data_IF_390405542995
#
_entry.id   IF_390405542995
#
_cell.length_a   1.000
_cell.length_b   1.000
_cell.length_c   1.000
_cell.angle_alpha   90.00
_cell.angle_beta   90.00
_cell.angle_gamma   90.00
#
_symmetry.space_group_name_H-M   'P 1'
#
loop_
_entity.id
_entity.type
_entity.pdbx_description
1 polymer ?
#
# COMPACT_ATOMS: atom_id res chain seq x y z
N UNK A 1 3.68 26.74 -4.17
CA UNK A 1 3.64 26.23 -2.70
C UNK A 1 4.72 25.73 -2.10
N UNK A 2 5.57 25.56 -1.26
CA UNK A 2 6.58 24.49 -0.60
C UNK A 2 5.93 23.61 -0.45
N UNK A 3 6.08 22.35 -0.70
CA UNK A 3 6.00 20.68 0.34
C UNK A 3 7.15 20.41 0.78
N UNK A 4 7.26 20.59 1.64
CA UNK A 4 8.57 19.82 2.46
C UNK A 4 8.14 18.38 3.32
N UNK A 5 8.83 17.62 3.43
CA UNK A 5 8.71 16.24 4.39
C UNK A 5 10.24 15.95 5.43
N UNK A 6 9.80 15.78 6.56
CA UNK A 6 11.05 15.76 7.26
C UNK A 6 10.69 14.18 7.65
N UNK A 7 11.89 13.48 8.20
CA UNK A 7 11.83 11.84 8.14
C UNK A 7 11.54 11.74 9.46
N UNK A 8 11.28 10.61 9.67
CA UNK A 8 11.61 9.97 11.38
C UNK A 8 13.05 10.19 12.10
N UNK A 9 12.81 10.48 13.18
CA UNK A 9 14.49 10.37 13.76
C UNK A 9 14.92 8.86 13.49
N UNK A 10 14.50 7.92 13.52
CA UNK A 10 15.11 6.47 13.20
C UNK A 10 15.13 5.87 11.45
N UNK A 11 16.42 4.95 11.21
CA UNK A 11 15.81 4.44 10.43
C UNK A 11 14.96 3.10 10.35
N UNK A 12 14.06 2.73 8.94
CA UNK A 12 13.53 1.75 8.98
C UNK A 12 13.50 1.04 7.44
N UNK A 13 12.94 -0.21 7.90
CA UNK A 13 13.52 -1.29 6.07
C UNK A 13 12.53 -0.57 5.24
N UNK A 14 13.23 -0.12 3.86
CA UNK A 14 12.50 0.24 2.76
C UNK A 14 12.00 2.22 2.25
N UNK A 15 12.65 2.39 3.79
CA UNK A 15 12.67 4.18 4.08
C UNK A 15 13.05 4.76 2.39
N UNK A 16 13.84 4.25 2.07
CA UNK A 16 14.62 4.27 0.53
C UNK A 16 13.67 4.67 -0.68
N UNK A 17 12.19 3.75 -0.74
CA UNK A 17 11.31 3.20 -1.66
C UNK A 17 10.19 4.36 -1.39
N UNK A 18 9.96 4.68 0.13
CA UNK A 18 8.87 5.79 0.28
C UNK A 18 9.88 7.06 0.06
N UNK A 19 10.79 7.20 0.68
CA UNK A 19 11.20 8.80 -0.08
C UNK A 19 11.30 9.35 -1.20
N UNK A 20 11.38 7.93 -2.27
CA UNK A 20 10.82 8.25 -4.12
C UNK A 20 9.89 8.30 -3.68
N UNK A 21 8.88 7.66 -3.68
CA UNK A 21 7.29 7.77 -3.70
C UNK A 21 6.83 9.03 -3.37
N UNK A 22 7.83 9.60 -2.41
CA UNK A 22 6.90 11.33 -1.50
C UNK A 22 7.27 11.95 -2.85
N UNK A 23 8.51 12.05 -3.41
CA UNK A 23 9.29 13.00 -4.68
C UNK A 23 8.19 12.44 -5.64
N UNK A 24 7.47 11.57 -6.03
CA UNK A 24 7.14 11.41 -7.39
C UNK A 24 5.40 11.43 -7.07
N UNK A 25 4.88 11.82 -5.72
CA UNK A 25 4.03 12.49 -5.51
C UNK A 25 3.55 13.92 -5.18
N UNK A 26 5.25 14.48 -5.55
CA UNK A 26 5.46 15.88 -5.94
C UNK A 26 5.62 17.21 -4.67
N UNK A 27 6.73 16.26 -3.44
CA UNK A 27 7.23 17.00 -2.83
C UNK A 27 8.59 18.00 -3.61
N UNK A 28 8.60 18.83 -2.71
CA UNK A 28 9.71 19.85 -3.24
C UNK A 28 10.83 19.51 -2.82
N UNK A 29 10.93 19.02 -1.39
CA UNK A 29 12.31 18.99 -0.74
C UNK A 29 12.34 17.84 0.36
N UNK A 30 13.16 17.12 0.99
CA UNK A 30 13.14 15.86 1.72
C UNK A 30 14.20 16.41 2.77
N UNK A 31 13.68 16.85 4.13
CA UNK A 31 14.67 16.97 5.19
C UNK A 31 15.51 16.05 6.05
N UNK A 32 16.25 15.32 5.70
CA UNK A 32 16.76 14.04 6.46
C UNK A 32 17.02 14.30 7.57
N UNK A 33 16.43 13.73 8.64
CA UNK A 33 16.46 14.37 10.53
C UNK A 33 16.74 12.63 10.79
N UNK A 34 18.18 12.51 11.24
CA UNK A 34 18.62 11.42 12.03
C UNK A 34 19.64 11.46 13.23
N UNK A 35 18.69 12.06 14.08
CA UNK A 35 19.53 12.44 15.23
C UNK A 35 20.40 11.49 15.96
N UNK A 36 21.61 11.46 16.18
CA UNK A 36 22.45 10.42 17.06
C UNK A 36 22.94 9.53 15.92
N UNK A 37 22.46 9.83 14.55
CA UNK A 37 23.18 8.69 13.85
C UNK A 37 24.37 9.02 13.51
N UNK A 38 25.22 7.73 12.94
CA UNK A 38 26.95 7.83 12.67
C UNK A 38 26.41 8.48 11.09
N UNK A 39 27.71 9.02 11.11
CA UNK A 39 27.88 9.19 9.01
C UNK A 39 27.60 8.45 8.16
N UNK A 40 27.77 7.49 8.33
CA UNK A 40 27.83 5.99 7.44
C UNK A 40 26.81 5.58 7.50
N UNK A 41 25.78 5.59 8.56
CA UNK A 41 24.28 5.04 8.45
C UNK A 41 23.27 6.62 7.22
N UNK A 42 24.05 7.53 7.71
CA UNK A 42 23.30 8.46 6.73
C UNK A 42 23.82 8.40 5.22
N UNK A 43 24.94 8.70 5.24
CA UNK A 43 25.38 8.08 3.98
C UNK A 43 24.86 6.63 2.98
N UNK A 44 24.94 5.75 3.41
CA UNK A 44 23.67 4.35 3.30
C UNK A 44 22.85 4.69 2.76
N UNK A 45 21.93 5.62 3.83
CA UNK A 45 20.46 5.82 2.97
C UNK A 45 20.39 6.79 2.10
N UNK A 46 21.32 7.84 1.76
CA UNK A 46 21.72 8.93 0.82
C UNK A 46 22.02 7.94 -0.97
N UNK A 47 22.76 7.05 -0.58
CA UNK A 47 23.31 6.18 -1.40
C UNK A 47 22.11 5.10 -1.80
N UNK A 48 20.91 4.87 -1.58
CA UNK A 48 19.90 3.80 -1.97
C UNK A 48 18.70 5.25 -2.52
N UNK A 49 19.07 6.78 -2.12
CA UNK A 49 17.88 7.42 -2.63
C UNK A 49 18.27 7.98 -3.66
N UNK A 50 17.10 7.68 -5.32
CA UNK A 50 17.30 7.87 -6.66
C UNK A 50 18.28 9.17 -6.60
N UNK A 51 19.56 9.14 -7.55
CA UNK A 51 19.99 10.39 -7.87
C UNK A 51 19.42 11.41 -8.66
N UNK A 52 18.40 11.08 -8.85
CA UNK A 52 17.99 12.60 -9.42
C UNK A 52 16.88 13.59 -8.59
N UNK A 53 16.61 12.44 -6.98
CA UNK A 53 16.38 12.97 -6.11
C UNK A 53 17.15 13.81 -4.84
N UNK A 54 18.68 13.65 -5.13
CA UNK A 54 19.77 13.83 -4.14
C UNK A 54 19.55 15.73 -4.05
N UNK A 55 19.71 16.35 -5.46
CA UNK A 55 19.27 17.76 -5.08
C UNK A 55 18.29 18.31 -4.79
N UNK A 56 17.28 17.71 -3.56
CA UNK A 56 15.90 18.03 -3.41
C UNK A 56 16.26 17.72 -1.75
N UNK A 57 17.37 17.13 -1.38
CA UNK A 57 17.84 16.35 -0.03
C UNK A 57 18.25 17.61 0.92
N UNK A 58 17.86 17.66 1.90
CA UNK A 58 18.70 19.07 3.66
C UNK A 58 18.68 17.79 4.13
N UNK A 59 20.00 17.96 5.16
CA UNK A 59 20.77 17.50 6.06
C UNK A 59 20.22 17.93 7.38
N UNK A 60 19.96 17.54 8.26
CA UNK A 60 20.06 17.73 9.73
C UNK A 60 21.16 17.73 10.52
N UNK A 61 21.91 16.61 10.04
CA UNK A 61 23.47 16.06 10.14
C UNK A 61 24.11 15.79 9.78
N UNK A 62 25.45 15.87 9.43
CA UNK A 62 26.99 15.05 9.13
C UNK A 62 26.51 16.81 7.72
N UNK A 63 26.79 17.93 8.21
CA UNK A 63 27.28 18.91 6.93
C UNK A 63 28.07 18.51 6.06
N UNK A 64 29.37 18.04 6.39
CA UNK A 64 30.19 17.04 5.18
C UNK A 64 29.52 15.98 4.25
N UNK A 65 28.24 15.87 4.12
CA UNK A 65 27.76 15.03 3.24
C UNK A 65 27.10 16.12 2.28
N UNK A 66 26.77 17.08 2.20
CA UNK A 66 26.28 17.89 1.50
C UNK A 66 26.47 18.20 0.23
N UNK A 67 27.93 18.59 0.52
CA UNK A 67 29.30 18.58 -0.77
C UNK A 67 29.21 16.88 -1.86
N UNK A 68 29.20 16.11 -0.62
CA UNK A 68 30.03 14.81 -1.57
C UNK A 68 28.93 14.26 -2.07
N UNK A 69 27.71 14.80 -1.68
CA UNK A 69 26.69 13.93 -2.36
C UNK A 69 25.89 14.87 -3.40
N UNK A 70 25.99 16.34 -3.35
CA UNK A 70 25.42 17.43 -3.91
C UNK A 70 23.77 17.47 -3.67
N UNK A 71 23.72 17.48 -2.42
CA UNK A 71 22.33 17.65 -1.79
C UNK A 71 22.09 19.26 -1.95
N UNK A 72 20.77 19.12 -1.44
CA UNK A 72 20.45 20.76 -1.48
C UNK A 72 20.55 21.69 -0.63
N UNK A 73 20.93 21.31 0.87
CA UNK A 73 21.60 22.22 1.98
C UNK A 73 21.67 21.53 3.29
N UNK A 74 21.58 22.03 4.05
CA UNK A 74 21.58 22.12 5.48
C UNK A 74 20.97 22.60 6.41
N UNK A 75 19.99 21.85 7.50
CA UNK A 75 19.33 22.34 8.54
C UNK A 75 19.70 22.87 9.62
N UNK A 76 19.98 24.10 10.04
CA UNK A 76 20.49 24.74 11.45
C UNK A 76 19.20 23.97 12.85
N UNK A 77 19.80 23.39 13.72
CA UNK A 77 19.01 22.80 14.55
C UNK A 77 20.44 23.47 15.93
N UNK A 78 19.35 23.04 17.08
CA UNK A 78 20.15 23.00 18.39
C UNK A 78 21.42 22.29 18.77
N UNK A 79 21.59 20.87 17.72
CA UNK A 79 22.34 19.89 17.79
C UNK A 79 23.50 20.58 17.01
N UNK A 80 23.45 21.17 15.50
CA UNK A 80 24.05 21.41 14.83
C UNK A 80 24.23 23.12 14.19
N UNK A 81 24.53 24.26 15.09
CA UNK A 81 23.88 25.53 15.32
C UNK A 81 24.72 25.88 14.10
N UNK A 82 25.58 25.76 13.95
CA UNK A 82 27.06 26.14 13.04
C UNK A 82 27.31 24.98 12.04
N UNK A 83 28.00 25.75 10.71
CA UNK A 83 28.49 25.49 9.70
C UNK A 83 29.61 25.47 9.52
N UNK A 84 30.10 24.75 9.18
CA UNK A 84 31.47 24.29 8.69
C UNK A 84 32.39 25.39 7.89
N UNK A 85 33.59 26.06 8.08
CA UNK A 85 34.04 27.46 6.72
C UNK A 85 34.10 27.10 5.72
N UNK A 86 33.41 27.80 4.69
CA UNK A 86 33.45 27.63 3.40
C UNK A 86 32.24 26.76 2.56
N UNK A 87 31.10 25.96 3.72
CA UNK A 87 29.86 26.09 3.41
C UNK A 87 29.44 26.33 2.00
N UNK A 88 29.16 25.56 1.17
CA UNK A 88 28.80 25.76 -0.45
C UNK A 88 26.83 25.59 -0.51
N UNK A 89 26.18 24.77 0.45
CA UNK A 89 24.66 24.30 0.30
C UNK A 89 23.85 25.50 0.65
N UNK A 90 22.67 24.94 0.30
CA UNK A 90 21.62 25.86 0.87
C UNK A 90 21.65 25.79 2.45
N UNK A 91 20.95 27.00 2.95
CA UNK A 91 21.03 26.79 4.40
C UNK A 91 19.38 27.10 5.30
N UNK A 92 18.96 26.38 5.97
CA UNK A 92 17.47 26.32 6.56
C UNK A 92 17.77 26.42 8.45
N UNK A 93 17.14 27.11 8.52
CA UNK A 93 16.77 26.84 10.13
C UNK A 93 15.26 26.68 11.18
N UNK A 94 15.51 26.24 12.08
CA UNK A 94 13.83 26.03 12.46
C UNK A 94 13.91 27.61 13.48
N UNK A 95 12.89 28.21 13.66
CA UNK A 95 12.60 29.23 14.47
C UNK A 95 11.04 28.98 15.47
N UNK A 96 10.90 29.55 16.52
CA UNK A 96 9.81 29.05 17.33
C UNK A 96 9.07 30.29 17.77
N UNK A 97 9.64 31.43 17.55
CA UNK A 97 8.73 32.82 17.86
C UNK A 97 8.87 33.49 16.66
N UNK A 98 8.42 34.92 16.31
CA UNK A 98 8.63 35.64 15.54
C UNK A 98 9.63 36.56 14.79
N UNK A 99 10.11 37.02 16.23
CA UNK A 99 11.29 37.41 16.71
C UNK A 99 12.68 36.89 16.08
N UNK A 100 12.25 35.39 16.81
CA UNK A 100 13.47 34.48 16.08
C UNK A 100 13.45 34.44 14.20
N UNK A 101 11.83 34.34 13.69
CA UNK A 101 12.08 34.66 12.06
C UNK A 101 12.60 35.74 11.72
N UNK A 102 12.15 37.02 12.80
CA UNK A 102 12.98 38.26 12.28
C UNK A 102 14.64 38.75 12.05
N UNK A 103 14.88 37.26 12.83
CA UNK A 103 16.93 37.77 13.42
C UNK A 103 17.16 36.53 12.25
N UNK A 104 16.74 35.97 11.95
CA UNK A 104 17.57 34.42 11.31
C UNK A 104 17.07 34.27 9.49
N UNK A 105 15.65 35.02 9.32
CA UNK A 105 15.05 34.97 7.86
C UNK A 105 15.89 35.28 6.77
N UNK A 106 16.32 36.57 6.67
CA UNK A 106 17.56 36.70 5.82
C UNK A 106 18.88 36.13 5.99
N UNK A 107 19.40 35.49 6.89
CA UNK A 107 20.38 34.84 6.57
C UNK A 107 20.01 33.18 6.41
N UNK A 108 19.01 32.38 5.82
CA UNK A 108 18.61 31.43 5.59
C UNK A 108 18.14 31.98 4.45
N UNK A 109 18.07 30.54 3.52
CA UNK A 109 16.88 30.43 2.22
C UNK A 109 15.85 30.51 2.41
N UNK A 110 15.52 29.97 3.37
CA UNK A 110 13.92 29.50 4.14
C UNK A 110 14.34 29.27 5.57
N UNK A 111 13.29 29.60 6.70
CA UNK A 111 12.64 29.13 7.72
C UNK A 111 12.02 28.41 8.07
N UNK A 112 11.99 27.52 9.25
CA UNK A 112 10.13 26.94 9.28
C UNK A 112 10.07 27.94 10.66
N UNK A 113 8.67 27.88 10.68
CA UNK A 113 7.74 28.67 11.98
C UNK A 113 6.81 27.08 12.55
N UNK A 114 7.03 26.67 13.49
CA UNK A 114 6.61 26.14 14.55
C UNK A 114 6.37 26.28 16.30
N UNK A 115 5.25 26.18 16.43
CA UNK A 115 4.12 24.98 16.15
C UNK A 115 3.10 25.97 15.32
N UNK A 116 2.70 25.68 14.39
CA UNK A 116 1.58 26.40 13.72
C UNK A 116 0.38 25.99 14.57
N UNK A 117 0.10 24.61 14.20
CA UNK A 117 -1.10 23.84 14.63
C UNK A 117 -0.72 22.66 15.99
N UNK A 118 -1.65 22.41 16.92
CA UNK A 118 -1.43 21.60 18.14
C UNK A 118 -0.71 19.89 17.39
N UNK A 119 0.25 19.77 18.05
CA UNK A 119 0.78 18.36 17.74
C UNK A 119 0.46 17.27 17.69
N UNK A 120 0.61 16.98 16.17
CA UNK A 120 -0.07 15.14 15.93
C UNK A 120 0.75 14.14 16.78
N UNK A 121 1.78 14.51 17.02
CA UNK A 121 2.76 13.22 17.48
C UNK A 121 3.35 13.72 18.76
N UNK A 122 3.37 14.77 19.51
CA UNK A 122 3.56 15.18 20.98
C UNK A 122 2.15 15.50 21.33
N UNK A 123 2.45 15.02 22.27
CA UNK A 123 1.42 15.42 23.53
C UNK A 123 1.95 16.57 24.35
N UNK A 124 1.07 17.47 24.33
CA UNK A 124 1.41 18.81 25.03
C UNK A 124 2.17 19.83 24.21
N UNK A 125 2.25 19.81 23.35
CA UNK A 125 2.58 20.32 21.89
C UNK A 125 1.82 21.45 21.65
N UNK A 126 0.84 22.54 22.18
CA UNK A 126 -0.21 23.04 21.66
C UNK A 126 0.72 24.55 20.71
N UNK A 127 -0.38 25.23 19.48
CA UNK A 127 -0.07 26.09 18.97
C UNK A 127 0.32 27.34 19.85
N UNK A 128 1.53 28.07 19.59
CA UNK A 128 1.33 29.28 20.24
C UNK A 128 1.56 30.89 20.07
N UNK A 129 0.30 30.82 18.29
CA UNK A 129 0.09 31.43 17.42
C UNK A 129 -1.39 31.83 17.28
N UNK A 130 -1.60 32.53 17.53
CA UNK A 130 -3.30 32.72 17.02
C UNK A 130 -3.42 33.43 15.46
N UNK A 131 -4.77 33.42 15.04
CA UNK A 131 -4.93 33.68 13.69
C UNK A 131 -4.64 35.31 13.80
N UNK A 132 -4.58 36.16 14.33
CA UNK A 132 -4.49 37.46 14.45
C UNK A 132 -3.42 37.72 14.24
N UNK A 133 -2.45 37.45 15.17
CA UNK A 133 -0.52 37.20 14.90
C UNK A 133 -0.69 36.61 13.88
N UNK A 134 -0.54 35.79 13.61
CA UNK A 134 -0.23 35.68 12.00
C UNK A 134 -0.65 36.07 10.74
N UNK A 135 -2.18 37.07 10.55
CA UNK A 135 -1.76 37.37 9.93
C UNK A 135 -1.57 38.86 9.89
N UNK A 136 -0.98 39.67 11.07
CA UNK A 136 -0.44 40.55 11.28
C UNK A 136 1.18 40.44 11.44
N UNK A 137 1.69 39.40 11.18
CA UNK A 137 2.83 39.22 11.07
C UNK A 137 3.08 39.26 9.67
N UNK A 138 2.04 38.53 8.93
CA UNK A 138 1.65 38.81 7.11
C UNK A 138 2.00 39.92 7.15
N UNK A 139 1.01 41.05 7.61
CA UNK A 139 1.31 42.49 6.99
C UNK A 139 2.05 42.97 7.63
N UNK A 140 2.77 42.81 8.13
CA UNK A 140 4.06 43.62 8.47
C UNK A 140 5.33 42.80 7.70
N UNK A 141 5.06 41.56 6.71
CA UNK A 141 6.14 41.28 5.61
C UNK A 141 7.29 40.34 6.74
N UNK A 142 6.95 39.84 8.18
CA UNK A 142 8.01 39.09 9.03
C UNK A 142 7.32 37.50 8.16
N UNK A 143 6.14 37.25 8.16
CA UNK A 143 5.73 35.57 7.13
C UNK A 143 6.11 36.40 6.01
N UNK A 144 6.90 35.58 4.88
CA UNK A 144 6.48 35.60 3.28
C UNK A 144 7.43 34.25 3.02
N UNK A 145 7.34 34.48 1.87
CA UNK A 145 7.90 32.85 1.03
C UNK A 145 8.98 32.38 1.35
N UNK A 146 9.67 32.91 2.03
CA UNK A 146 11.19 32.10 2.91
C UNK A 146 10.15 31.29 4.14
N UNK A 147 8.98 32.15 4.74
CA UNK A 147 8.68 31.36 5.87
C UNK A 147 7.88 29.94 5.63
N UNK A 148 7.97 28.72 6.15
CA UNK A 148 7.48 27.53 5.96
C UNK A 148 6.88 27.24 7.07
N UNK A 149 5.42 26.49 7.36
CA UNK A 149 4.73 25.98 8.06
C UNK A 149 5.01 25.10 8.63
N UNK A 150 5.30 24.67 10.01
CA UNK A 150 5.35 23.41 10.54
C UNK A 150 4.90 23.25 12.47
N UNK A 151 4.42 21.72 12.46
CA UNK A 151 3.79 22.09 13.10
C UNK A 151 1.99 21.61 13.16
N UNK A 152 1.42 20.49 13.67
CA UNK A 152 0.69 19.90 13.29
C UNK A 152 0.38 20.02 11.89
N UNK A 153 0.54 20.40 10.95
CA UNK A 153 0.43 20.72 9.40
C UNK A 153 -0.14 19.22 8.48
N UNK A 154 -1.18 19.40 8.06
CA UNK A 154 -1.84 18.42 7.45
C UNK A 154 -1.91 19.58 5.66
N UNK A 155 -2.58 18.55 4.56
CA UNK A 155 -2.62 19.23 3.34
C UNK A 155 -3.52 20.09 3.29
N UNK A 156 -4.85 19.94 3.84
CA UNK A 156 -6.02 20.95 4.09
C UNK A 156 -5.58 21.87 4.39
N UNK A 157 -4.34 22.14 4.86
CA UNK A 157 -4.32 23.91 5.36
C UNK A 157 -3.55 24.48 4.44
N UNK A 158 -3.57 24.16 3.65
CA UNK A 158 -2.84 24.63 2.01
C UNK A 158 -3.32 26.05 1.76
N UNK A 159 -4.17 26.15 1.52
CA UNK A 159 -5.15 27.25 1.40
C UNK A 159 -5.13 28.15 2.24
N UNK A 160 -5.28 28.20 3.75
CA UNK A 160 -4.99 28.69 4.97
C UNK A 160 -3.49 29.37 5.19
N UNK A 161 -2.74 28.74 4.82
CA UNK A 161 -1.25 28.86 4.84
C UNK A 161 -0.97 30.21 3.74
N UNK A 162 -1.58 29.66 2.32
CA UNK A 162 -0.99 30.34 1.61
C UNK A 162 -1.73 32.15 1.77
N UNK A 163 -2.74 31.45 2.17
CA UNK A 163 -3.91 33.20 2.16
C UNK A 163 -3.18 33.85 3.87
N UNK A 164 -1.93 33.24 4.26
CA UNK A 164 -1.49 33.83 5.57
C UNK A 164 0.17 34.15 4.98
N UNK A 165 0.01 33.97 3.62
CA UNK A 165 2.06 34.37 3.40
C UNK A 165 2.94 33.07 3.49
N UNK A 166 2.56 32.30 4.04
CA UNK A 166 3.98 31.14 4.08
C UNK A 166 4.09 30.79 2.66
N UNK A 167 5.32 30.51 2.32
CA UNK A 167 5.87 30.40 1.31
C UNK A 167 6.28 28.15 1.15
N UNK A 168 5.49 28.18 2.39
CA UNK A 168 5.73 26.36 1.82
C UNK A 168 4.39 26.22 3.41
N UNK A 169 4.96 24.66 3.04
CA UNK A 169 4.56 23.88 4.60
C UNK A 169 5.13 22.68 4.73
N UNK A 170 5.64 22.03 5.90
CA UNK A 170 6.55 20.76 6.25
C UNK A 170 5.82 19.92 7.42
N UNK A 171 5.46 18.26 6.56
CA UNK A 171 5.33 17.68 6.89
C UNK A 171 5.97 16.97 7.86
N UNK A 172 5.49 16.07 8.86
CA UNK A 172 6.02 15.21 9.77
C UNK A 172 4.96 14.18 10.37
N UNK A 173 4.32 14.24 11.34
CA UNK A 173 3.18 12.96 12.29
C UNK A 173 2.68 12.71 10.81
N UNK A 174 1.83 13.87 10.18
CA UNK A 174 1.03 13.47 8.99
C UNK A 174 1.28 12.33 7.67
N UNK A 175 2.60 12.41 7.20
CA UNK A 175 2.78 11.74 6.60
C UNK A 175 3.20 10.17 7.31
N UNK A 176 3.90 10.01 8.52
CA UNK A 176 4.49 9.31 9.31
C UNK A 176 3.68 8.51 9.99
N UNK A 177 2.81 8.81 10.52
CA UNK A 177 1.71 8.49 11.59
C UNK A 177 1.02 7.67 10.73
N UNK A 178 0.35 7.47 9.51
CA UNK A 178 0.30 6.94 8.71
C UNK A 178 0.52 5.22 8.10
N UNK A 179 2.47 5.76 7.97
CA UNK A 179 2.66 4.75 7.90
C UNK A 179 3.50 3.53 9.48
N UNK A 180 2.51 3.97 10.76
CA UNK A 180 2.68 3.15 11.98
C UNK A 180 1.28 2.83 12.08
N UNK A 181 0.03 3.03 10.80
CA UNK A 181 -1.16 2.60 11.41
C UNK A 181 -1.26 1.32 10.03
N UNK A 182 -1.22 0.18 10.30
CA UNK A 182 -1.50 -0.47 9.22
C UNK A 182 -2.79 -0.49 8.66
N UNK A 183 -2.66 -0.35 7.07
CA UNK A 183 -4.05 -0.45 6.67
C UNK A 183 -4.82 -1.24 6.88
N UNK A 184 -6.22 -1.66 7.23
CA UNK A 184 -7.27 -2.30 7.39
C UNK A 184 -7.65 -3.25 5.80
N UNK A 185 -7.28 -4.47 6.03
CA UNK A 185 -8.10 -5.24 4.77
C UNK A 185 -8.95 -6.20 5.11
N UNK A 186 -10.06 -6.41 4.76
CA UNK A 186 -10.80 -7.65 4.94
C UNK A 186 -11.01 -8.53 3.87
N UNK A 187 -10.58 -9.67 4.46
CA UNK A 187 -10.63 -10.97 3.72
C UNK A 187 -12.34 -11.82 3.67
N UNK A 188 -12.76 -11.70 2.80
CA UNK A 188 -14.33 -12.72 2.77
C UNK A 188 -14.14 -13.91 1.98
N UNK A 189 -13.79 -14.96 2.85
CA UNK A 189 -13.37 -16.49 2.29
C UNK A 189 -13.01 -17.45 2.93
N UNK A 190 -13.70 -18.77 2.11
CA UNK A 190 -13.57 -19.47 2.95
C UNK A 190 -12.49 -20.27 3.86
N UNK A 191 -12.46 -20.78 5.05
CA UNK A 191 -11.24 -21.71 5.87
C UNK A 191 -11.00 -22.53 5.17
N UNK A 192 -9.24 -22.50 5.14
CA UNK A 192 -8.78 -23.40 4.39
C UNK A 192 -7.88 -24.02 5.50
N UNK A 193 -8.34 -25.22 6.16
CA UNK A 193 -7.67 -26.11 7.31
C UNK A 193 -6.15 -26.04 7.43
N UNK A 194 -5.58 -26.71 6.14
CA UNK A 194 -4.37 -26.98 5.75
C UNK A 194 -3.37 -25.17 5.99
N UNK A 195 -4.05 -24.13 5.40
CA UNK A 195 -3.71 -22.81 5.91
C UNK A 195 -2.89 -22.46 4.49
N UNK A 196 -3.23 -22.82 3.44
CA UNK A 196 -2.14 -22.60 2.13
C UNK A 196 -3.02 -21.81 1.26
N UNK A 197 -4.70 -21.63 1.62
CA UNK A 197 -5.42 -20.91 0.88
C UNK A 197 -6.18 -20.26 1.68
N UNK A 198 -7.65 -19.78 0.57
CA UNK A 198 -8.80 -19.14 1.70
C UNK A 198 -8.14 -18.37 2.29
N UNK A 199 -8.98 -17.60 3.71
CA UNK A 199 -8.57 -16.63 4.16
C UNK A 199 -6.84 -16.67 5.51
N UNK A 200 -6.77 -17.89 5.77
CA UNK A 200 -5.34 -18.16 5.73
C UNK A 200 -4.15 -18.13 5.15
N UNK A 201 -4.42 -17.80 3.79
CA UNK A 201 -3.34 -17.45 2.89
C UNK A 201 -3.32 -15.90 2.51
N UNK A 202 -5.18 -15.18 2.75
CA UNK A 202 -5.19 -14.14 2.54
C UNK A 202 -4.50 -12.83 3.66
N UNK A 203 -4.19 -13.79 5.20
CA UNK A 203 -3.60 -13.12 6.26
C UNK A 203 -2.51 -13.05 6.30
N UNK A 204 -1.75 -14.21 6.21
CA UNK A 204 -0.56 -14.38 5.58
C UNK A 204 0.21 -13.26 4.64
N UNK A 205 -0.63 -13.37 3.51
CA UNK A 205 -0.19 -12.23 2.98
C UNK A 205 -0.67 -10.71 2.74
N UNK A 206 -1.61 -10.11 3.49
CA UNK A 206 -1.97 -9.34 4.08
C UNK A 206 -1.02 -8.91 4.88
N UNK A 207 -0.54 -9.71 6.30
CA UNK A 207 0.22 -9.10 7.30
C UNK A 207 1.54 -9.15 7.21
N UNK A 208 2.23 -9.95 5.72
CA UNK A 208 3.36 -9.96 5.22
C UNK A 208 3.51 -8.69 4.57
N UNK A 209 2.55 -7.94 4.15
CA UNK A 209 2.83 -6.47 2.98
C UNK A 209 2.56 -5.57 4.03
N UNK A 210 2.17 -6.13 5.20
CA UNK A 210 2.42 -4.59 6.56
C UNK A 210 1.12 -3.90 6.44
N UNK A 211 -0.05 -4.94 6.17
CA UNK A 211 -1.36 -4.79 6.70
C UNK A 211 -1.97 -5.15 7.27
N UNK A 212 -3.05 -4.91 8.54
CA UNK A 212 -3.99 -5.50 9.44
C UNK A 212 -5.02 -6.27 8.55
N UNK A 213 -4.90 -7.62 8.89
CA UNK A 213 -5.90 -8.33 8.22
C UNK A 213 -7.39 -8.54 9.19
N UNK A 214 -8.25 -8.87 8.60
CA UNK A 214 -9.55 -9.06 9.11
C UNK A 214 -10.14 -9.87 8.32
N UNK A 215 -10.97 -10.81 9.20
CA UNK A 215 -11.78 -12.05 8.07
C UNK A 215 -13.46 -12.14 8.15
N UNK A 216 -13.70 -12.67 7.60
CA UNK A 216 -15.12 -13.29 7.41
C UNK A 216 -15.38 -14.23 6.72
N UNK A 217 -15.64 -15.55 7.24
CA UNK A 217 -15.79 -16.86 7.07
C UNK A 217 -16.98 -17.34 7.04
N UNK A 218 -16.91 -18.09 5.16
CA UNK A 218 -18.43 -18.21 4.41
C UNK A 218 -18.45 -19.61 4.47
N UNK A 219 -17.36 -20.29 4.44
CA UNK A 219 -17.31 -21.80 4.35
C UNK A 219 -15.77 -22.34 5.70
N UNK A 220 -16.03 -24.04 6.28
CA UNK A 220 -15.01 -24.14 7.07
C UNK A 220 -15.03 -25.52 5.60
N UNK A 221 -13.80 -25.92 5.45
CA UNK A 221 -13.48 -26.89 4.87
C UNK A 221 -12.58 -27.99 5.45
N UNK A 222 -12.72 -28.88 5.72
CA UNK A 222 -12.06 -29.96 5.63
C UNK A 222 -11.04 -30.56 4.38
N UNK A 223 -9.55 -29.85 4.72
CA UNK A 223 -9.34 -29.95 3.32
C UNK A 223 -7.63 -30.00 3.95
N UNK A 224 -6.74 -30.82 3.16
CA UNK A 224 -5.68 -30.57 2.54
C UNK A 224 -4.59 -30.57 1.30
N UNK A 225 -3.33 -30.36 0.85
CA UNK A 225 -3.09 -30.27 -0.27
C UNK A 225 -3.46 -31.50 -1.40
N UNK A 226 -4.21 -32.43 -1.05
CA UNK A 226 -4.69 -33.07 -1.95
C UNK A 226 -5.64 -33.24 -2.05
N UNK A 227 -6.76 -32.76 -1.10
CA UNK A 227 -7.96 -32.73 -1.62
C UNK A 227 -8.78 -32.22 -0.34
N UNK A 228 -9.92 -31.39 -0.85
CA UNK A 228 -11.14 -31.08 -0.29
C UNK A 228 -12.20 -32.16 0.01
N UNK A 229 -12.28 -32.38 1.73
CA UNK A 229 -12.88 -33.82 1.87
C UNK A 229 -13.84 -33.71 2.86
N UNK A 230 -14.31 -32.07 2.98
CA UNK A 230 -15.98 -31.78 3.69
C UNK A 230 -15.80 -29.58 3.35
N UNK A 231 -17.30 -29.43 3.23
CA UNK A 231 -16.92 -28.27 3.23
C UNK A 231 -18.77 -28.00 4.08
N UNK A 232 -18.55 -27.25 5.46
CA UNK A 232 -20.05 -26.90 5.81
C UNK A 232 -19.75 -25.34 5.89
N UNK A 233 -20.73 -24.69 5.19
CA UNK A 233 -21.18 -23.39 4.60
C UNK A 233 -21.73 -22.41 6.38
N UNK A 234 -21.16 -21.38 6.15
CA UNK A 234 -21.22 -20.38 7.27
C UNK A 234 -22.89 -19.94 7.18
N UNK A 235 -23.47 -19.72 7.95
CA UNK A 235 -24.77 -19.31 7.76
C UNK A 235 -24.98 -17.72 7.22
N UNK A 236 -26.00 -17.19 6.16
CA UNK A 236 -26.11 -16.41 5.32
C UNK A 236 -25.96 -15.26 6.84
N UNK A 237 -26.84 -15.25 7.87
CA UNK A 237 -26.89 -14.50 9.12
C UNK A 237 -25.75 -14.12 9.89
N UNK A 238 -24.62 -15.43 9.94
CA UNK A 238 -23.27 -15.40 10.60
C UNK A 238 -22.39 -14.56 9.62
N UNK A 239 -22.69 -14.85 8.50
CA UNK A 239 -21.69 -14.02 7.53
C UNK A 239 -21.94 -12.62 7.52
N UNK A 240 -23.23 -11.98 7.71
CA UNK A 240 -23.83 -10.73 8.06
C UNK A 240 -23.04 -9.98 8.85
N UNK A 241 -23.41 -11.04 10.17
CA UNK A 241 -23.00 -10.27 11.93
C UNK A 241 -21.44 -10.10 11.69
N UNK A 242 -20.57 -10.83 10.80
CA UNK A 242 -19.02 -11.08 10.71
C UNK A 242 -18.65 -9.40 10.30
N UNK A 243 -19.86 -9.78 9.10
CA UNK A 243 -19.31 -8.03 8.27
C UNK A 243 -19.33 -7.13 8.98
N UNK A 244 -20.64 -6.90 9.25
CA UNK A 244 -21.45 -5.63 10.18
C UNK A 244 -20.03 -5.44 11.50
N UNK A 245 -19.79 -6.65 12.17
CA UNK A 245 -18.67 -6.23 13.15
C UNK A 245 -17.44 -6.09 12.85
N UNK A 246 -16.87 -5.86 11.56
CA UNK A 246 -15.99 -5.70 10.87
C UNK A 246 -15.87 -3.91 10.51
N UNK A 247 -16.78 -3.97 9.70
CA UNK A 247 -17.34 -3.02 9.08
C UNK A 247 -17.29 -1.42 9.61
N UNK A 248 -18.11 -2.16 10.92
CA UNK A 248 -18.90 -1.05 12.15
C UNK A 248 -17.38 -0.43 12.91
N UNK A 249 -16.81 -1.16 13.16
CA UNK A 249 -15.45 -1.44 13.83
C UNK A 249 -14.36 -1.07 13.88
N UNK A 250 -13.96 -1.08 12.52
CA UNK A 250 -12.54 -0.54 11.99
C UNK A 250 -13.06 -0.12 10.66
N UNK A 251 -11.27 0.97 10.50
CA UNK A 251 -11.56 1.71 9.00
C UNK A 251 -10.84 0.66 7.95
N UNK A 252 -11.92 -0.29 7.06
CA UNK A 252 -11.61 -1.10 6.24
C UNK A 252 -11.09 -0.08 4.93
N UNK A 253 -10.03 -0.31 4.70
CA UNK A 253 -10.06 0.22 3.25
C UNK A 253 -9.78 -0.54 2.20
N UNK A 254 -9.76 -2.05 2.06
CA UNK A 254 -10.37 -2.29 1.24
C UNK A 254 -10.87 -3.92 1.39
N UNK A 255 -11.41 -4.60 0.91
CA UNK A 255 -12.18 -5.73 1.03
C UNK A 255 -11.38 -6.99 -0.08
N UNK A 256 -11.15 -7.84 0.01
CA UNK A 256 -10.87 -8.89 -0.63
C UNK A 256 -11.97 -10.22 -0.92
N UNK A 257 -12.56 -10.77 -1.92
CA UNK A 257 -13.63 -11.72 -1.88
C UNK A 257 -12.92 -12.80 -2.11
N UNK A 258 -12.94 -13.94 -1.96
CA UNK A 258 -12.78 -15.21 -1.94
C UNK A 258 -13.74 -16.15 -2.52
N UNK A 259 -13.67 -17.75 -1.94
CA UNK A 259 -14.99 -18.63 -2.04
C UNK A 259 -15.49 -18.03 -1.15
N UNK A 260 -16.45 -17.64 -1.67
CA UNK A 260 -18.13 -17.61 -0.97
C UNK A 260 -19.42 -18.32 -1.11
N UNK A 261 -18.69 -19.83 -1.74
CA UNK A 261 -19.84 -21.15 -1.63
C UNK A 261 -21.47 -20.96 -2.29
N UNK A 262 -22.36 -20.18 -1.39
CA UNK A 262 -23.70 -20.19 -2.01
C UNK A 262 -24.25 -18.95 -2.39
N UNK A 263 -25.59 -18.82 -3.41
CA UNK A 263 -26.01 -17.27 -3.82
C UNK A 263 -26.47 -17.10 -2.32
N UNK A 264 -26.93 -17.00 -1.18
CA UNK A 264 -27.50 -16.45 -0.56
C UNK A 264 -26.47 -15.59 0.50
N UNK A 265 -25.14 -16.71 0.30
CA UNK A 265 -24.06 -15.87 0.77
C UNK A 265 -23.12 -14.90 0.15
N UNK A 266 -23.47 -14.85 -1.21
CA UNK A 266 -23.27 -14.19 -2.37
C UNK A 266 -24.19 -12.41 -2.04
N UNK A 267 -25.93 -13.00 -1.96
CA UNK A 267 -26.56 -12.12 -1.63
C UNK A 267 -26.07 -11.31 -0.81
N UNK A 268 -25.88 -12.05 0.21
CA UNK A 268 -26.06 -10.95 1.51
C UNK A 268 -24.55 -10.35 1.73
N UNK A 269 -23.33 -10.70 1.07
CA UNK A 269 -22.03 -9.88 1.03
C UNK A 269 -22.81 -8.98 0.49
N UNK A 270 -23.17 -8.80 -0.94
CA UNK A 270 -23.49 -7.77 -1.64
C UNK A 270 -24.29 -6.96 -1.14
N UNK A 271 -25.00 -6.95 -0.66
CA UNK A 271 -26.15 -6.17 0.62
C UNK A 271 -25.31 -5.43 1.21
N UNK A 272 -24.45 -6.13 2.20
CA UNK A 272 -23.48 -4.90 3.12
C UNK A 272 -22.29 -4.44 2.30
N UNK A 273 -22.22 -4.99 1.33
CA UNK A 273 -20.98 -3.76 0.13
C UNK A 273 -21.53 -2.42 -0.24
N UNK A 274 -23.04 -2.42 -0.58
CA UNK A 274 -23.91 -1.62 -0.84
C UNK A 274 -23.95 -0.70 0.05
N UNK A 275 -24.02 -1.51 1.74
CA UNK A 275 -24.10 -0.48 2.96
C UNK A 275 -22.91 0.32 3.23
N UNK A 276 -21.90 -0.33 3.48
CA UNK A 276 -20.55 0.24 3.93
C UNK A 276 -19.73 0.68 2.89
N UNK A 277 -19.97 0.28 1.56
CA UNK A 277 -19.12 0.96 0.17
C UNK A 277 -17.85 1.17 1.00
N UNK A 278 -16.68 -0.50 0.97
CA UNK A 278 -15.27 0.10 1.12
C UNK A 278 -14.94 0.89 -0.03
N UNK A 279 -13.69 1.66 -0.12
CA UNK A 279 -12.66 2.06 -1.11
C UNK A 279 -12.97 1.05 -2.03
N UNK A 280 -12.32 -0.19 -2.28
CA UNK A 280 -12.25 -0.89 -2.96
C UNK A 280 -12.52 -2.32 -2.67
N UNK A 281 -12.87 -3.17 -3.65
CA UNK A 281 -13.28 -4.66 -3.87
C UNK A 281 -12.68 -5.28 -4.72
N UNK A 282 -11.83 -6.23 -4.18
CA UNK A 282 -11.22 -7.36 -5.68
C UNK A 282 -11.99 -8.53 -5.33
N UNK A 283 -12.16 -8.98 -5.80
CA UNK A 283 -13.26 -10.31 -6.37
C UNK A 283 -12.24 -11.53 -7.05
N UNK A 284 -11.46 -12.27 -6.51
CA UNK A 284 -11.38 -13.66 -6.81
C UNK A 284 -12.11 -14.68 -6.93
N UNK A 285 -12.94 -14.84 -8.83
CA UNK A 285 -14.05 -15.90 -8.22
C UNK A 285 -13.71 -17.43 -8.55
N UNK A 286 -13.20 -17.78 -7.20
CA UNK A 286 -12.72 -19.12 -7.09
C UNK A 286 -14.24 -20.16 -7.59
N UNK A 287 -13.84 -20.94 -8.08
CA UNK A 287 -15.26 -21.91 -8.45
C UNK A 287 -14.71 -23.18 -8.31
N UNK A 288 -13.32 -23.12 -8.13
CA UNK A 288 -12.85 -24.86 -8.57
C UNK A 288 -12.06 -24.81 -7.65
N UNK A 289 -10.82 -25.42 -6.65
CA UNK A 289 -10.34 -25.67 -6.34
C UNK A 289 -8.76 -26.14 -6.63
N UNK A 290 -7.52 -26.12 -6.09
CA UNK A 290 -6.26 -26.50 -6.78
C UNK A 290 -6.30 -28.11 -7.08
N UNK A 291 -6.98 -28.39 -6.38
CA UNK A 291 -7.61 -30.14 -6.08
C UNK A 291 -8.04 -30.61 -6.94
N UNK A 292 -9.26 -29.56 -7.96
CA UNK A 292 -10.34 -29.82 -8.96
C UNK A 292 -11.89 -30.20 -8.38
N UNK A 293 -11.79 -29.94 -7.12
CA UNK A 293 -12.81 -29.87 -6.72
C UNK A 293 -13.83 -28.90 -6.77
N UNK A 294 -15.28 -28.82 -7.37
CA UNK A 294 -15.96 -27.94 -7.29
C UNK A 294 -16.16 -26.89 -6.16
N UNK A 295 -16.17 -25.37 -5.60
CA UNK A 295 -16.31 -25.47 -4.66
C UNK A 295 -17.34 -23.70 -5.07
N UNK A 296 -18.23 -23.83 -5.93
CA UNK A 296 -19.67 -23.29 -5.97
C UNK A 296 -20.21 -23.95 -6.37
N UNK A 297 -22.20 -23.68 -6.67
CA UNK A 297 -22.93 -24.34 -6.76
C UNK A 297 -23.42 -23.70 -8.18
N UNK A 298 -23.44 -23.77 -8.85
CA UNK A 298 -23.96 -23.40 -10.57
C UNK A 298 -25.11 -22.05 -10.24
N UNK A 299 -26.21 -21.81 -9.47
CA UNK A 299 -26.45 -20.73 -9.08
C UNK A 299 -25.85 -19.73 -8.23
N UNK A 300 -24.66 -20.58 -7.47
CA UNK A 300 -24.02 -19.26 -6.92
C UNK A 300 -23.32 -18.47 -7.83
N UNK A 301 -22.65 -18.93 -9.16
CA UNK A 301 -22.17 -18.24 -10.31
C UNK A 301 -22.92 -17.42 -11.03
N UNK A 302 -24.54 -17.05 -11.27
CA UNK A 302 -25.81 -16.12 -11.64
C UNK A 302 -25.25 -15.61 -10.47
N UNK A 303 -25.27 -15.60 -9.50
CA UNK A 303 -25.44 -14.77 -8.43
C UNK A 303 -24.17 -13.94 -8.21
N UNK A 304 -22.99 -14.58 -8.10
CA UNK A 304 -21.57 -13.26 -8.31
C UNK A 304 -21.56 -12.46 -9.95
N UNK A 305 -21.87 -12.85 -10.96
CA UNK A 305 -22.26 -12.08 -12.43
C UNK A 305 -23.34 -11.15 -12.00
N UNK A 306 -24.35 -11.35 -11.77
CA UNK A 306 -25.93 -10.48 -11.43
C UNK A 306 -25.21 -9.48 -10.41
N UNK A 307 -24.86 -9.95 -8.79
CA UNK A 307 -24.69 -9.15 -7.88
C UNK A 307 -23.74 -8.60 -7.03
N UNK A 308 -22.45 -9.71 -7.04
CA UNK A 308 -21.61 -9.16 -6.62
C UNK A 308 -20.53 -8.57 -7.73
N UNK A 309 -20.24 -9.06 -8.80
CA UNK A 309 -19.11 -8.52 -9.64
C UNK A 309 -19.39 -6.82 -9.89
N UNK A 310 -20.84 -6.33 -10.14
CA UNK A 310 -21.23 -5.02 -10.46
C UNK A 310 -20.66 -4.16 -9.27
N UNK A 311 -20.09 -4.65 -7.83
CA UNK A 311 -19.97 -4.24 -6.95
C UNK A 311 -18.90 -4.26 -6.37
N UNK A 312 -17.48 -4.89 -7.26
CA UNK A 312 -16.26 -4.88 -7.00
C UNK A 312 -15.56 -4.24 -8.51
N UNK A 313 -14.35 -3.61 -8.16
CA UNK A 313 -13.82 -2.47 -8.26
C UNK A 313 -12.81 -3.29 -9.39
N UNK A 314 -12.21 -4.68 -9.15
CA UNK A 314 -11.78 -5.65 -9.73
C UNK A 314 -12.03 -6.87 -9.69
N UNK A 315 -12.43 -8.13 -10.86
CA UNK A 315 -12.54 -9.28 -10.88
C UNK A 315 -10.73 -9.92 -11.12
N UNK A 316 -10.63 -10.97 -10.72
CA UNK A 316 -9.35 -11.94 -11.26
C UNK A 316 -9.45 -13.21 -11.81
N UNK A 317 -10.19 -13.50 -12.99
CA UNK A 317 -10.48 -15.00 -12.86
C UNK A 317 -9.28 -15.61 -13.67
N UNK A 318 -8.82 -16.83 -13.58
CA UNK A 318 -7.90 -17.34 -14.04
C UNK A 318 -8.35 -18.20 -15.53
N UNK A 319 -7.50 -18.28 -16.25
CA UNK A 319 -8.14 -18.96 -18.00
C UNK A 319 -8.96 -19.55 -17.84
N UNK A 320 -9.62 -20.52 -17.22
CA UNK A 320 -10.81 -21.68 -17.14
C UNK A 320 -11.78 -21.07 -16.66
N UNK A 321 -11.59 -19.93 -15.49
CA UNK A 321 -12.88 -19.22 -14.99
C UNK A 321 -13.47 -18.41 -15.69
N UNK A 322 -12.38 -17.31 -16.60
CA UNK A 322 -12.25 -16.44 -17.87
C UNK A 322 -13.24 -17.16 -19.11
N UNK A 323 -13.08 -18.37 -19.59
CA UNK A 323 -13.37 -19.20 -20.04
C UNK A 323 -15.01 -19.66 -19.91
N UNK A 324 -15.53 -19.47 -18.98
CA UNK A 324 -16.74 -19.94 -18.27
C UNK A 324 -17.64 -18.54 -18.30
N UNK A 325 -17.12 -17.55 -17.63
CA UNK A 325 -17.82 -16.26 -17.69
C UNK A 325 -17.84 -15.86 -19.04
N UNK A 326 -16.93 -16.01 -19.72
CA UNK A 326 -17.07 -15.54 -21.12
C UNK A 326 -17.75 -16.65 -22.46
N UNK A 327 -18.02 -17.72 -21.74
CA UNK A 327 -19.04 -18.61 -22.60
C UNK A 327 -18.14 -18.88 -23.66
N UNK A 328 -16.64 -18.94 -24.08
CA UNK A 328 -16.00 -19.77 -25.29
C UNK A 328 -14.54 -20.13 -24.39
N UNK A 329 -13.92 -21.14 -25.28
CA UNK A 329 -12.13 -21.20 -25.04
C UNK A 329 -11.98 -20.06 -25.42
N UNK A 330 -10.70 -19.70 -24.73
CA UNK A 330 -9.56 -18.81 -25.04
C UNK A 330 -8.12 -19.13 -25.52
N UNK A 331 -7.60 -19.58 -26.56
CA UNK A 331 -6.48 -19.96 -26.78
C UNK A 331 -5.29 -18.95 -27.24
N UNK A 332 -5.76 -18.42 -27.39
CA UNK A 332 -4.75 -17.11 -27.83
C UNK A 332 -4.44 -15.48 -27.17
N UNK A 333 -3.25 -14.80 -27.54
CA UNK A 333 -3.49 -13.57 -26.91
C UNK A 333 -4.31 -12.73 -27.05
N UNK A 334 -4.98 -12.38 -28.41
CA UNK A 334 -6.28 -11.42 -28.62
C UNK A 334 -7.38 -12.42 -28.23
N UNK A 335 -7.62 -13.63 -28.15
CA UNK A 335 -8.83 -13.79 -27.88
C UNK A 335 -8.98 -13.62 -25.81
N UNK A 336 -7.61 -13.69 -25.18
CA UNK A 336 -7.62 -12.96 -23.93
C UNK A 336 -7.99 -11.62 -23.45
N UNK A 337 -7.42 -11.23 -24.55
CA UNK A 337 -7.66 -9.38 -24.94
C UNK A 337 -9.02 -9.27 -24.90
N UNK A 338 -9.38 -9.62 -25.94
CA UNK A 338 -11.27 -9.82 -26.16
C UNK A 338 -11.82 -10.27 -25.00
N UNK A 339 -11.49 -11.35 -24.47
CA UNK A 339 -12.61 -11.65 -23.27
C UNK A 339 -12.26 -10.84 -22.04
N UNK A 340 -11.19 -10.76 -21.73
CA UNK A 340 -10.88 -8.85 -20.68
C UNK A 340 -11.59 -7.95 -21.05
N UNK A 341 -12.01 -7.43 -22.18
CA UNK A 341 -12.38 -6.12 -22.40
C UNK A 341 -14.07 -6.69 -22.04
N UNK A 342 -14.55 -7.76 -22.71
CA UNK A 342 -16.09 -8.21 -23.03
C UNK A 342 -16.55 -8.16 -21.15
N UNK A 343 -15.85 -9.14 -20.85
CA UNK A 343 -16.00 -9.07 -19.24
C UNK A 343 -15.92 -7.73 -18.12
N UNK A 344 -15.26 -6.97 -18.82
CA UNK A 344 -15.21 -5.74 -17.98
C UNK A 344 -16.27 -5.09 -18.43
N UNK A 345 -16.57 -4.95 -20.11
CA UNK A 345 -17.94 -4.18 -20.12
C UNK A 345 -19.12 -4.62 -19.68
N UNK A 346 -19.39 -6.34 -19.92
CA UNK A 346 -20.51 -7.20 -19.24
C UNK A 346 -20.60 -6.38 -17.37
N UNK A 347 -19.42 -6.74 -16.81
CA UNK A 347 -19.51 -6.45 -15.15
C UNK A 347 -19.75 -5.30 -14.64
N UNK A 348 -19.31 -4.33 -15.85
CA UNK A 348 -18.49 -2.76 -15.49
C UNK A 348 -17.65 -2.70 -14.38
N UNK A 349 -16.61 -3.51 -14.47
CA UNK A 349 -15.26 -3.59 -13.64
C UNK A 349 -14.41 -3.77 -14.39
N UNK A 350 -12.84 -3.62 -13.33
CA UNK A 350 -11.72 -3.60 -14.34
C UNK A 350 -11.44 -5.20 -14.29
N UNK A 351 -11.03 -6.16 -15.28
CA UNK A 351 -10.90 -7.75 -15.20
C UNK A 351 -9.38 -7.94 -15.28
N UNK A 352 -8.77 -8.61 -14.86
CA UNK A 352 -7.57 -9.07 -14.54
C UNK A 352 -7.25 -10.92 -14.87
N UNK A 353 -7.46 -11.17 -15.68
CA UNK A 353 -7.49 -12.49 -16.84
C UNK A 353 -5.93 -13.10 -16.42
N UNK A 354 -5.61 -14.01 -15.22
CA UNK A 354 -4.14 -14.84 -15.32
C UNK A 354 -3.96 -16.15 -16.30
N UNK A 355 -2.80 -15.74 -16.43
CA UNK A 355 -2.24 -17.03 -17.87
C UNK A 355 -1.59 -17.79 -16.81
N UNK A 356 -1.71 -18.51 -15.98
CA UNK A 356 -0.78 -19.30 -15.30
C UNK A 356 -1.53 -20.61 -16.00
N UNK A 357 -2.26 -20.96 -16.63
CA UNK A 357 -2.75 -22.16 -17.72
C UNK A 357 -1.59 -22.08 -19.03
N UNK A 358 -1.29 -21.08 -19.12
CA UNK A 358 -0.87 -20.64 -21.08
C UNK A 358 0.29 -21.91 -20.81
N UNK A 359 0.59 -22.63 -22.12
CA UNK A 359 1.81 -23.51 -22.77
C UNK A 359 2.85 -22.67 -22.66
N UNK A 360 3.81 -22.80 -21.86
CA UNK A 360 5.46 -22.15 -22.67
C UNK A 360 6.02 -21.87 -21.28
N UNK A 361 6.97 -20.99 -21.44
CA UNK A 361 8.04 -20.96 -19.89
C UNK A 361 7.36 -19.45 -19.89
N UNK A 362 6.84 -18.64 -20.19
CA UNK A 362 6.31 -17.22 -20.12
C UNK A 362 4.88 -17.40 -20.19
N UNK A 363 4.46 -16.95 -18.89
CA UNK A 363 3.08 -16.46 -17.60
C UNK A 363 2.60 -15.34 -18.30
N UNK A 364 1.84 -14.81 -19.52
CA UNK A 364 0.87 -13.49 -19.78
C UNK A 364 -0.36 -12.77 -18.71
N UNK A 365 0.02 -12.22 -17.87
CA UNK A 365 -1.36 -12.12 -17.00
C UNK A 365 -2.29 -10.55 -17.93
N UNK A 366 -2.89 -9.97 -17.83
CA UNK A 366 -3.58 -8.76 -18.74
C UNK A 366 -4.99 -8.61 -17.58
N UNK A 367 -4.73 -7.05 -17.64
CA UNK A 367 -5.31 -6.19 -17.03
C UNK A 367 -6.12 -5.45 -18.30
N UNK A 368 -7.41 -5.50 -18.36
CA UNK A 368 -8.74 -4.42 -18.87
C UNK A 368 -8.89 -3.89 -17.63
N UNK A 369 -8.82 -1.84 -18.11
CA UNK A 369 -9.46 -1.19 -17.10
C UNK A 369 -9.46 0.51 -17.79
N UNK A 370 -10.61 1.44 -17.29
CA UNK A 370 -10.28 2.55 -17.50
C UNK A 370 -9.92 2.68 -19.84
N UNK A 371 -10.65 1.62 -20.32
CA UNK A 371 -10.05 1.22 -21.75
C UNK A 371 -8.92 0.59 -21.97
N UNK A 372 -7.68 0.54 -21.65
CA UNK A 372 -6.17 0.81 -21.51
C UNK A 372 -6.17 -0.98 -21.22
N UNK A 373 -5.27 -1.63 -22.09
CA UNK A 373 -4.21 -3.01 -21.48
C UNK A 373 -3.39 -2.81 -20.95
N UNK A 374 -2.94 -3.54 -20.04
CA UNK A 374 -1.89 -3.83 -18.77
C UNK A 374 -1.44 -5.04 -18.84
N UNK A 375 -0.05 -5.36 -19.53
CA UNK A 375 0.21 -7.25 -19.45
C UNK A 375 1.70 -7.05 -18.67
N UNK A 376 1.21 -8.49 -17.59
CA UNK A 376 2.29 -8.42 -16.03
C UNK A 376 3.02 -9.97 -17.33
N UNK A 377 4.07 -9.93 -17.78
CA UNK A 377 4.85 -11.03 -17.99
C UNK A 377 5.81 -11.57 -17.30
N UNK A 378 5.67 -12.78 -16.45
CA UNK A 378 6.35 -13.49 -15.63
C UNK A 378 6.53 -14.72 -16.34
N UNK A 379 8.06 -15.54 -15.77
CA UNK A 379 8.49 -16.66 -16.07
C UNK A 379 7.77 -17.78 -15.37
N UNK A 380 7.60 -19.10 -16.02
CA UNK A 380 7.09 -19.82 -14.95
C UNK A 380 7.97 -20.62 -14.53
N UNK A 381 8.02 -20.65 -12.95
CA UNK A 381 8.86 -21.45 -12.04
C UNK A 381 7.99 -23.10 -11.86
N UNK A 382 8.87 -23.61 -12.27
CA UNK A 382 8.59 -25.48 -12.09
C UNK A 382 8.66 -25.65 -10.62
N UNK A 383 7.36 -25.89 -10.16
CA UNK A 383 7.32 -26.34 -8.98
C UNK A 383 5.81 -26.87 -8.48
N UNK A 384 5.83 -27.83 -8.16
CA UNK A 384 3.96 -28.47 -6.94
C UNK A 384 3.41 -27.49 -5.83
N UNK A 385 4.27 -26.52 -5.69
CA UNK A 385 4.06 -25.78 -4.22
C UNK A 385 3.40 -24.36 -4.84
N UNK A 386 2.01 -24.59 -5.50
CA UNK A 386 1.49 -23.77 -5.89
C UNK A 386 0.23 -23.58 -5.49
N UNK A 387 -0.11 -24.00 -3.87
CA UNK A 387 -1.74 -24.23 -3.71
C UNK A 387 -1.38 -22.85 -2.97
N UNK A 388 -2.96 -22.21 -2.70
CA UNK A 388 -3.56 -20.85 -2.62
C UNK A 388 -2.62 -19.41 -3.67
N UNK A 389 -2.03 -19.85 -4.52
CA UNK A 389 -1.91 -18.69 -5.54
C UNK A 389 -2.57 -17.81 -5.67
N UNK A 390 -3.46 -17.60 -6.03
CA UNK A 390 -4.55 -17.12 -7.03
C UNK A 390 -5.20 -16.36 -5.25
N UNK A 391 -5.37 -16.99 -4.09
CA UNK A 391 -6.06 -15.98 -2.88
C UNK A 391 -4.58 -14.95 -2.57
N UNK A 392 -3.64 -15.17 -2.64
CA UNK A 392 -2.46 -14.69 -2.17
C UNK A 392 -1.95 -13.49 -3.20
N UNK A 393 -2.11 -13.87 -4.81
CA UNK A 393 -2.15 -12.70 -6.18
C UNK A 393 -3.47 -11.76 -5.89
N UNK A 394 -4.25 -12.14 -5.34
CA UNK A 394 -5.55 -11.11 -5.34
C UNK A 394 -5.74 -10.59 -3.85
N UNK A 395 -5.00 -11.08 -2.90
CA UNK A 395 -4.80 -10.27 -1.51
C UNK A 395 -3.59 -9.19 -1.40
N UNK A 396 -2.61 -9.36 -1.97
CA UNK A 396 -1.74 -8.69 -2.44
C UNK A 396 -2.06 -7.90 -3.07
N UNK A 397 -3.13 -7.90 -4.29
CA UNK A 397 -3.47 -6.44 -5.16
C UNK A 397 -4.10 -5.85 -4.06
N UNK A 398 -5.25 -6.35 -2.94
CA UNK A 398 -6.12 -5.70 -1.94
C UNK A 398 -5.08 -4.75 -1.03
N UNK A 399 -4.16 -5.27 -0.49
CA UNK A 399 -2.60 -4.72 0.21
C UNK A 399 -2.19 -3.23 -0.40
N UNK A 400 -1.95 -3.59 -1.84
CA UNK A 400 -1.04 -2.69 -2.40
C UNK A 400 -2.06 -1.32 -2.89
N UNK A 401 -3.68 -1.82 -3.19
CA UNK A 401 -4.54 -0.91 -3.24
C UNK A 401 -4.61 -0.14 -1.27
N UNK A 402 -4.53 -0.85 -0.43
CA UNK A 402 -5.02 -0.15 0.74
C UNK A 402 -3.78 0.56 1.62
N UNK A 403 -2.57 0.55 0.83
CA UNK A 403 -1.41 1.22 0.82
C UNK A 403 -1.21 2.57 0.12
N UNK A 404 -2.42 2.95 -0.88
CA UNK A 404 -2.36 3.70 -2.19
C UNK A 404 -2.08 3.61 -3.16
N UNK A 405 -1.53 2.55 -3.99
CA UNK A 405 -0.93 2.37 -4.79
C UNK A 405 -2.20 2.15 -6.28
N UNK A 406 -1.88 2.77 -7.26
CA UNK A 406 -3.03 3.07 -8.54
C UNK A 406 -3.12 1.08 -9.07
N UNK A 407 -4.18 0.70 -9.29
CA UNK A 407 -4.39 -0.57 -9.45
C UNK A 407 -3.79 -0.94 -10.50
N UNK A 408 -2.89 -0.25 -11.75
CA UNK A 408 -1.58 -1.18 -12.24
C UNK A 408 -0.61 -1.46 -11.79
N UNK A 409 -0.23 -0.50 -11.09
CA UNK A 409 1.08 -0.65 -10.17
C UNK A 409 0.86 -1.85 -8.63
N UNK A 410 -0.44 -1.61 -8.27
CA UNK A 410 -0.65 -2.95 -7.45
C UNK A 410 -0.31 -4.04 -8.00
N UNK A 411 -0.79 -4.22 -8.89
CA UNK A 411 -0.93 -5.50 -9.73
C UNK A 411 1.01 -5.91 -10.25
N UNK A 412 1.47 -5.33 -10.44
CA UNK A 412 2.70 -5.13 -10.64
C UNK A 412 3.60 -5.67 -9.39
N UNK A 413 3.61 -5.17 -8.34
CA UNK A 413 3.69 -5.47 -7.12
C UNK A 413 3.33 -6.33 -6.68
N UNK A 414 2.21 -7.01 -6.68
CA UNK A 414 1.46 -8.19 -6.35
C UNK A 414 2.43 -9.23 -6.73
N UNK A 415 2.55 -8.93 -8.76
CA UNK A 415 3.47 -10.45 -9.02
C UNK A 415 5.09 -10.35 -9.18
N UNK A 416 5.45 -9.19 -8.74
CA UNK A 416 6.34 -9.14 -8.03
C UNK A 416 6.66 -9.86 -6.68
N UNK A 417 5.59 -10.54 -5.70
CA UNK A 417 5.84 -10.44 -4.73
C UNK A 417 5.37 -12.06 -4.40
N UNK A 418 4.52 -12.37 -5.37
CA UNK A 418 4.32 -13.82 -5.81
C UNK A 418 5.05 -14.55 -6.29
N UNK A 419 5.84 -14.08 -7.45
CA UNK A 419 6.69 -15.00 -7.99
C UNK A 419 8.05 -14.79 -7.48
N UNK A 420 8.64 -13.92 -6.19
CA UNK A 420 9.39 -14.04 -4.71
C UNK A 420 8.89 -15.07 -4.13
N UNK A 421 8.07 -15.21 -3.64
CA UNK A 421 7.10 -16.43 -2.71
C UNK A 421 6.91 -17.46 -3.20
N UNK A 422 6.91 -17.64 -4.59
CA UNK A 422 6.96 -19.32 -5.37
C UNK A 422 8.35 -19.51 -5.49
N UNK A 423 9.20 -18.83 -5.57
CA UNK A 423 10.92 -19.14 -5.73
C UNK A 423 10.92 -19.41 -4.60
N UNK A 424 10.72 -19.08 -3.32
CA UNK A 424 11.43 -19.12 -2.15
C UNK A 424 10.40 -20.35 -1.50
N UNK A 425 9.58 -21.00 -2.31
CA UNK A 425 9.15 -22.30 -1.71
C UNK A 425 9.09 -23.33 -2.52
N UNK A 426 10.15 -23.06 -3.73
CA UNK A 426 9.95 -24.62 -4.36
C UNK A 426 10.61 -25.51 -4.01
N UNK A 427 11.59 -25.46 -2.63
CA UNK A 427 12.22 -26.78 -2.45
C UNK A 427 11.84 -27.30 -0.51
N UNK A 428 10.48 -26.64 -0.57
CA UNK A 428 9.97 -26.61 0.84
C UNK A 428 8.78 -27.99 0.82
N UNK A 429 9.28 -28.83 1.63
CA UNK A 429 8.53 -29.94 1.52
C UNK A 429 7.87 -30.52 2.93
N UNK A 430 6.51 -30.13 2.90
CA UNK A 430 5.63 -29.95 3.84
C UNK A 430 4.12 -30.56 3.89
N UNK A 431 4.57 -31.57 2.50
CA UNK A 431 3.14 -32.11 2.09
C UNK A 431 3.85 -33.17 0.70
N UNK A 432 2.90 -34.17 0.53
CA UNK A 432 2.91 -34.96 -0.30
C UNK A 432 2.19 -34.37 -1.67
N UNK A 433 1.57 -33.60 -1.47
CA UNK A 433 1.02 -32.92 -2.70
C UNK A 433 1.66 -31.91 -2.91
N UNK A 434 0.30 -30.67 -3.59
CA UNK A 434 0.45 -29.21 -3.85
C UNK A 434 0.90 -28.86 -2.33
N UNK A 435 2.18 -28.07 -2.76
CA UNK A 435 3.20 -27.33 -1.52
C UNK A 435 2.26 -26.31 -0.91
N UNK A 436 2.46 -25.26 0.40
CA UNK A 436 1.86 -23.93 0.27
C UNK A 436 2.73 -23.40 0.28
N UNK A 437 2.93 -21.77 -0.11
CA UNK A 437 3.96 -20.92 0.14
C UNK A 437 4.12 -20.34 1.32
N UNK A 438 5.88 -19.77 1.55
CA UNK A 438 5.86 -19.26 2.09
C UNK A 438 5.67 -17.44 2.20
N UNK A 439 5.18 -17.39 2.56
CA UNK A 439 4.83 -16.05 2.36
C UNK A 439 5.30 -15.01 3.10
N UNK A 440 6.01 -15.46 4.56
CA UNK A 440 7.22 -14.81 5.05
C UNK A 440 8.78 -14.96 4.74
N UNK A 441 9.39 -15.06 3.17
CA UNK A 441 10.18 -15.28 2.91
C UNK A 441 11.55 -14.11 3.12
N UNK A 442 11.05 -12.92 3.26
CA UNK A 442 11.59 -11.91 3.55
C UNK A 442 11.83 -11.29 5.23
N UNK A 443 11.13 -12.13 5.99
CA UNK A 443 10.97 -12.18 7.57
C UNK A 443 12.39 -13.20 7.93
N UNK A 444 13.39 -12.48 8.15
CA UNK A 444 14.55 -13.15 9.01
C UNK A 444 14.10 -14.75 9.74
N UNK A 445 15.06 -15.49 9.83
CA UNK A 445 13.96 -16.69 10.51
C UNK A 445 14.44 -16.13 12.03
N UNK A 446 13.24 -16.02 12.94
CA UNK A 446 13.70 -15.74 14.57
C UNK A 446 14.65 -16.48 15.01
N UNK A 447 15.44 -17.71 14.47
CA UNK A 447 16.24 -18.87 15.30
C UNK A 447 17.01 -19.30 13.85
N UNK A 448 18.20 -18.56 13.66
CA UNK A 448 19.07 -18.97 12.69
C UNK A 448 20.26 -18.90 13.88
N UNK A 449 20.23 -19.93 14.64
CA UNK A 449 21.34 -20.88 15.38
C UNK A 449 22.99 -20.64 14.17
N UNK A 450 23.66 -19.19 14.95
CA UNK A 450 24.62 -19.87 14.21
C UNK A 450 25.25 -21.06 14.57
#
# INVERSE_FOLDING_TARGET
MKTIVITRPYFFEGEERYIAQLFEQGITSLHLRKPHSAAEDVQTLIEKIPQKYRSQVVLHEHPQLVEKYQLQGFHLNSRCPHLPDGFKGGVSRSCHSLEEVVRYKDQCDYVFLSPIFDSISKEGYGSTFSEETLQEAYKQGIIDCKVIALGGIKPEHASYLKANGFGGMALLGYIWDKLQTPPVVLSIAGSDSSGGAGIQADMKTISALGGFATTVITAITAQNPTAVHGIEPVSPAMVHSQIEAVMTGMPVACAKIGMVYSSEIIEQIARSLQRHKPNFVVCDPVMISTSGSPLLNPDAIQALETTLFPLCQLITPNLHEAEHLYGSKISTLEETKLAAKTLSEKYHTAVLIKGGHQTGNTIQDILYTDGQYHFYPSIKIETTNLHGTGCTLSSAIATYIAHGETLPNAIALAKEYISKIIIASKDIKLSTGYGPLNHFCFTPPLHSKI
#
